data_IF_515858297177
#
_entry.id   IF_515858297177
#
_cell.length_a   1.000
_cell.length_b   1.000
_cell.length_c   1.000
_cell.angle_alpha   90.00
_cell.angle_beta   90.00
_cell.angle_gamma   90.00
#
_symmetry.space_group_name_H-M   'P 1'
#
loop_
_entity.id
_entity.type
_entity.pdbx_description
1 polymer ?
#
# COMPACT_ATOMS: atom_id res chain seq x y z
N UNK A 1 -4.78 -3.38 -12.53
CA UNK A 1 -4.65 -4.20 -11.42
C UNK A 1 -5.02 -5.64 -11.85
N UNK A 2 -5.40 -6.13 -12.67
CA UNK A 2 -5.49 -7.55 -13.09
C UNK A 2 -4.57 -8.48 -13.14
N UNK A 3 -2.89 -8.20 -12.86
CA UNK A 3 -1.86 -8.54 -12.75
C UNK A 3 -0.68 -8.83 -11.92
N UNK A 4 -1.67 -7.60 -10.57
CA UNK A 4 -0.81 -7.90 -9.32
C UNK A 4 -0.75 -9.36 -8.85
N UNK A 5 -0.05 -10.17 -8.41
CA UNK A 5 0.04 -11.27 -7.49
C UNK A 5 0.08 -11.32 -6.28
N UNK A 6 -1.29 -12.01 -6.06
CA UNK A 6 -1.51 -11.81 -4.20
C UNK A 6 0.03 -11.83 -3.46
N UNK A 7 -0.06 -11.38 -2.44
CA UNK A 7 1.08 -10.76 -1.89
C UNK A 7 2.70 -10.49 -2.04
N UNK A 8 2.92 -10.33 -3.52
CA UNK A 8 4.05 -9.72 -4.12
C UNK A 8 4.42 -7.98 -3.52
N UNK A 9 5.18 -7.45 -4.08
CA UNK A 9 5.73 -6.25 -3.55
C UNK A 9 4.52 -5.58 -4.48
N UNK A 10 4.47 -5.67 -5.36
CA UNK A 10 3.32 -4.79 -6.16
C UNK A 10 2.18 -5.02 -5.22
N UNK A 11 1.25 -5.70 -4.57
CA UNK A 11 0.46 -5.80 -3.93
C UNK A 11 0.83 -4.70 -2.57
N UNK A 12 1.91 -5.11 -2.01
CA UNK A 12 2.21 -4.08 -0.79
C UNK A 12 2.10 -2.31 -1.39
N UNK A 13 2.98 -1.99 -2.32
CA UNK A 13 2.96 -1.20 -3.03
C UNK A 13 1.57 -0.01 -3.56
N UNK A 14 0.92 -1.78 -4.11
CA UNK A 14 -0.99 -0.62 -4.27
C UNK A 14 -1.45 -0.09 -2.86
N UNK A 15 -1.33 -1.20 -1.75
CA UNK A 15 -1.85 -0.72 -0.86
C UNK A 15 -1.44 0.71 0.18
N UNK A 16 0.10 0.70 -0.26
CA UNK A 16 0.73 2.23 0.27
C UNK A 16 -0.01 3.17 -0.13
N UNK A 17 0.42 2.99 -1.85
CA UNK A 17 -0.38 4.26 -2.64
C UNK A 17 -1.86 4.44 -2.66
N UNK A 18 -2.77 3.42 -2.05
CA UNK A 18 -3.87 2.90 -1.79
C UNK A 18 -4.50 3.84 -0.38
N UNK A 19 -3.28 3.74 0.69
CA UNK A 19 -3.86 4.84 2.03
C UNK A 19 -3.09 6.46 2.00
N UNK A 20 -1.99 6.59 1.11
CA UNK A 20 -1.66 7.62 0.51
C UNK A 20 -2.96 8.62 -0.29
N UNK A 21 -3.09 7.92 -0.90
CA UNK A 21 -4.50 9.06 -2.24
C UNK A 21 -5.45 9.24 -1.51
N UNK A 22 -5.88 9.07 0.26
CA UNK A 22 -7.41 9.43 0.49
C UNK A 22 -7.66 11.07 0.69
N UNK A 23 -6.28 11.63 1.09
CA UNK A 23 -6.90 12.96 0.76
C UNK A 23 -6.85 13.80 -0.33
N UNK A 24 -7.36 13.55 -1.33
CA UNK A 24 -7.04 13.46 -3.09
C UNK A 24 -6.69 13.50 -3.70
N UNK A 25 -4.67 13.72 -3.32
CA UNK A 25 -3.70 13.59 -3.83
C UNK A 25 -2.86 12.85 -3.13
N UNK A 26 -1.36 12.47 -3.73
CA UNK A 26 -0.31 11.66 -3.32
C UNK A 26 0.82 13.17 -3.14
N UNK A 27 1.41 13.49 -2.10
CA UNK A 27 2.23 14.36 -2.01
C UNK A 27 3.42 13.85 -2.75
N UNK A 28 4.18 14.65 -3.20
CA UNK A 28 5.82 14.40 -3.43
C UNK A 28 6.54 13.77 -2.62
N UNK A 29 6.25 14.42 -1.32
CA UNK A 29 6.81 13.57 0.12
C UNK A 29 6.44 12.50 0.48
N UNK A 30 5.35 11.82 0.22
CA UNK A 30 4.82 10.82 0.49
C UNK A 30 5.32 9.68 -0.58
N UNK A 31 5.41 10.18 -1.97
CA UNK A 31 6.43 9.31 -3.08
C UNK A 31 7.89 9.23 -2.45
N UNK A 32 8.78 10.02 -2.01
CA UNK A 32 9.79 10.38 -1.76
C UNK A 32 10.14 9.27 -0.91
N UNK A 33 9.10 9.46 0.50
CA UNK A 33 9.47 8.26 1.72
C UNK A 33 9.24 7.00 0.99
N UNK A 34 8.42 6.64 0.47
CA UNK A 34 8.00 5.38 -0.14
C UNK A 34 9.50 4.87 -1.02
N UNK A 35 10.07 5.91 -1.86
CA UNK A 35 11.18 5.62 -2.33
C UNK A 35 12.64 5.35 -1.44
N UNK A 36 12.56 5.83 -0.42
CA UNK A 36 13.92 5.84 0.56
C UNK A 36 13.15 4.84 1.15
N UNK A 37 12.12 4.50 1.47
CA UNK A 37 11.63 2.64 2.15
C UNK A 37 11.77 1.93 1.32
N UNK A 38 11.66 1.59 -0.12
CA UNK A 38 11.87 0.74 -0.92
C UNK A 38 12.53 -0.50 -0.81
N UNK A 39 14.02 0.05 -0.31
CA UNK A 39 14.78 -0.92 -0.44
C UNK A 39 14.93 -1.60 1.03
N UNK A 40 14.32 -1.52 1.78
CA UNK A 40 13.90 -1.85 3.12
C UNK A 40 12.90 -2.89 2.75
N UNK A 41 11.81 -2.32 2.25
CA UNK A 41 10.94 -3.42 1.58
C UNK A 41 11.30 -4.77 0.89
N UNK A 42 12.29 -4.49 -0.36
CA UNK A 42 12.76 -5.50 -0.71
C UNK A 42 13.36 -6.46 0.36
N UNK A 43 14.21 -5.92 0.94
CA UNK A 43 15.71 -6.34 2.20
C UNK A 43 14.80 -7.19 3.03
N UNK A 44 13.26 -6.89 3.44
CA UNK A 44 12.12 -7.62 4.50
C UNK A 44 11.25 -8.62 3.61
N UNK A 45 11.30 -8.52 1.96
CA UNK A 45 10.64 -9.52 1.31
C UNK A 45 11.57 -11.04 0.99
N UNK A 46 12.69 -10.56 1.16
CA UNK A 46 14.22 -11.40 0.70
C UNK A 46 14.15 -12.03 2.03
N UNK A 47 13.88 -11.85 3.23
CA UNK A 47 14.19 -11.82 4.51
C UNK A 47 13.14 -13.06 5.19
N UNK A 48 11.93 -12.90 4.69
CA UNK A 48 10.75 -13.27 4.78
C UNK A 48 10.15 -14.23 4.10
N UNK A 49 10.10 -13.85 2.81
CA UNK A 49 10.08 -15.21 1.78
C UNK A 49 11.24 -16.05 0.79
N UNK A 50 12.51 -14.97 1.29
CA UNK A 50 13.68 -15.88 -0.13
C UNK A 50 13.76 -15.01 -1.06
N UNK A 51 12.53 -13.91 -1.20
CA UNK A 51 12.19 -13.40 -2.45
C UNK A 51 13.11 -12.59 -3.02
N UNK A 52 13.99 -12.85 -3.89
CA UNK A 52 15.17 -11.43 -4.10
C UNK A 52 14.47 -10.93 -5.29
N UNK A 53 14.39 -9.55 -5.32
CA UNK A 53 13.19 -8.70 -5.50
C UNK A 53 14.21 -7.68 -6.88
N UNK A 54 14.33 -8.07 -7.91
CA UNK A 54 15.95 -7.23 -8.78
C UNK A 54 14.96 -6.11 -9.79
N UNK A 55 13.97 -5.49 -8.77
CA UNK A 55 12.77 -4.58 -9.56
C UNK A 55 13.32 -3.37 -9.61
N UNK A 56 13.47 -2.33 -10.40
CA UNK A 56 13.53 -0.79 -10.40
C UNK A 56 12.16 -0.71 -9.24
N UNK A 57 11.96 -0.39 -8.29
CA UNK A 57 10.45 -0.22 -7.20
C UNK A 57 10.37 0.94 -7.60
N UNK A 58 11.49 2.22 -8.06
CA UNK A 58 10.50 3.88 -8.16
C UNK A 58 9.69 3.52 -9.57
N UNK A 59 10.14 2.67 -10.81
CA UNK A 59 9.37 2.56 -11.80
C UNK A 59 8.35 1.73 -11.11
N UNK A 60 8.09 0.61 -10.72
CA UNK A 60 6.93 0.15 -9.92
C UNK A 60 6.15 0.60 -9.29
N UNK A 61 6.36 1.98 -8.60
CA UNK A 61 5.57 3.19 -8.24
C UNK A 61 5.22 3.57 -9.09
N UNK A 62 5.80 4.11 -9.73
CA UNK A 62 5.21 5.25 -11.00
C UNK A 62 3.91 4.12 -11.62
N UNK A 63 4.24 2.94 -12.64
CA UNK A 63 3.08 2.14 -12.21
C UNK A 63 1.79 2.19 -12.35
N UNK A 64 2.25 1.75 -10.79
CA UNK A 64 0.85 1.53 -10.17
C UNK A 64 -0.02 2.24 -9.63
N UNK A 65 1.42 3.57 -9.28
CA UNK A 65 0.39 5.24 -9.25
C UNK A 65 -0.42 5.39 -10.20
N UNK A 66 0.13 5.36 -11.38
CA UNK A 66 -0.60 5.50 -12.78
C UNK A 66 -2.09 4.47 -13.27
N UNK A 67 -1.45 3.26 -12.66
CA UNK A 67 -3.09 2.51 -12.34
C UNK A 67 -4.36 2.50 -12.02
N UNK A 68 -3.64 3.51 -10.52
CA UNK A 68 -4.71 3.59 -9.60
C UNK A 68 -5.52 4.88 -9.78
N UNK A 69 -4.95 5.89 -10.66
CA UNK A 69 -5.69 7.27 -11.56
C UNK A 69 -6.95 7.04 -11.98
N UNK A 70 -7.08 5.72 -12.74
CA UNK A 70 -8.17 4.89 -13.42
C UNK A 70 -9.03 4.45 -12.30
N UNK A 71 -8.86 4.32 -11.08
CA UNK A 71 -9.81 3.07 -10.19
C UNK A 71 -9.86 4.43 -9.15
N UNK A 72 -9.64 5.50 -9.07
CA UNK A 72 -9.50 6.55 -7.84
C UNK A 72 -10.44 6.57 -7.57
N UNK A 73 -11.66 6.93 -8.39
CA UNK A 73 -13.04 7.05 -7.97
C UNK A 73 -13.82 5.90 -7.29
N UNK A 74 -13.44 4.91 -6.80
CA UNK A 74 -13.71 3.46 -6.53
C UNK A 74 -12.96 3.19 -4.94
N UNK A 75 -11.69 3.59 -5.26
CA UNK A 75 -10.72 3.50 -4.26
C UNK A 75 -11.01 4.57 -2.68
N UNK A 76 -10.89 5.23 -3.63
CA UNK A 76 -11.25 6.93 -2.74
C UNK A 76 -12.66 7.27 -1.75
N UNK A 77 -12.66 7.46 -0.68
CA UNK A 77 -13.96 7.65 0.32
C UNK A 77 -13.41 7.48 1.57
N UNK A 78 -14.45 8.21 2.21
CA UNK A 78 -14.40 8.21 3.87
C UNK A 78 -14.67 6.70 4.84
N UNK A 79 -14.79 5.91 4.20
CA UNK A 79 -15.34 4.36 4.61
C UNK A 79 -14.72 3.20 3.58
N UNK A 80 -14.35 2.50 4.12
CA UNK A 80 -13.86 1.53 3.06
C UNK A 80 -14.92 0.70 2.63
N UNK A 81 -15.07 0.82 1.16
CA UNK A 81 -16.15 -0.21 0.22
C UNK A 81 -16.33 -1.63 0.26
N UNK A 82 -17.09 -2.27 -0.09
CA UNK A 82 -16.77 -3.97 -0.42
C UNK A 82 -16.09 -3.93 -1.50
N UNK A 83 -15.49 -3.53 -2.83
CA UNK A 83 -14.91 -3.19 -3.28
C UNK A 83 -13.08 -3.48 -2.80
N UNK A 84 -12.87 -2.10 -2.25
CA UNK A 84 -11.56 -2.18 -1.61
C UNK A 84 -11.52 -3.40 -0.64
N UNK A 85 -12.53 -4.18 -0.11
CA UNK A 85 -12.27 -5.17 0.98
C UNK A 85 -11.96 -6.29 0.05
N UNK A 86 -12.82 -6.83 -1.32
CA UNK A 86 -12.71 -7.98 -2.11
C UNK A 86 -11.08 -7.66 -2.61
N UNK A 87 -10.77 -6.68 -2.92
CA UNK A 87 -9.63 -6.25 -3.52
C UNK A 87 -8.48 -6.87 -2.82
N UNK A 88 -8.20 -5.65 -1.26
CA UNK A 88 -7.23 -5.93 -0.66
C UNK A 88 -7.65 -7.86 0.32
N UNK A 89 -8.71 -7.95 0.46
CA UNK A 89 -8.39 -9.62 1.02
C UNK A 89 -8.07 -10.22 -0.34
N UNK A 90 -7.86 -10.43 -1.36
CA UNK A 90 -7.22 -11.37 -2.58
C UNK A 90 -5.88 -10.81 -2.29
N UNK A 91 -5.43 -9.60 -2.50
CA UNK A 91 -4.06 -9.37 -2.47
C UNK A 91 -3.36 -8.84 -1.40
N UNK A 92 -4.01 -9.60 -0.50
CA UNK A 92 -3.07 -9.41 1.27
C UNK A 92 -3.45 -10.51 1.97
N UNK A 93 -3.23 -11.58 1.43
CA UNK A 93 -3.55 -12.66 2.16
C UNK A 93 -2.65 -13.54 3.46
N UNK A 94 -1.33 -12.90 3.02
CA UNK A 94 -0.46 -13.54 4.34
C UNK A 94 -0.03 -12.36 5.74
N UNK A 95 -0.23 -12.82 6.88
CA UNK A 95 -0.48 -11.56 7.44
C UNK A 95 0.82 -11.04 7.75
N UNK A 96 2.26 -11.74 7.60
CA UNK A 96 3.52 -10.75 7.43
C UNK A 96 3.34 -9.72 6.20
N UNK A 97 2.46 -10.11 5.65
CA UNK A 97 2.67 -9.27 4.11
C UNK A 97 1.74 -8.06 4.57
N UNK A 98 0.64 -8.06 5.26
CA UNK A 98 -0.54 -7.12 5.56
C UNK A 98 0.45 -6.15 6.86
N UNK A 99 1.60 -6.91 8.03
CA UNK A 99 2.48 -6.15 8.55
C UNK A 99 3.11 -4.92 7.71
N UNK A 100 3.88 -5.87 6.99
CA UNK A 100 4.64 -4.78 6.14
C UNK A 100 3.77 -3.76 5.55
N UNK A 101 2.26 -4.04 4.90
CA UNK A 101 2.10 -3.33 4.07
C UNK A 101 1.43 -1.86 5.29
N UNK A 102 0.82 -2.53 6.37
CA UNK A 102 0.49 -1.61 7.19
C UNK A 102 1.67 -0.54 7.73
N UNK A 103 2.64 -1.15 8.18
CA UNK A 103 3.86 -0.10 8.78
C UNK A 103 4.66 0.32 7.74
N UNK A 104 4.51 0.13 6.20
CA UNK A 104 4.91 0.80 5.38
C UNK A 104 4.11 1.68 4.56
N UNK A 105 2.72 1.36 4.57
CA UNK A 105 1.81 3.00 4.50
C UNK A 105 1.85 3.93 5.29
N UNK A 106 1.70 3.46 6.90
CA UNK A 106 1.78 4.52 7.62
C UNK A 106 2.65 5.43 7.68
N UNK A 107 4.22 4.67 7.17
CA UNK A 107 5.35 5.45 7.17
C UNK A 107 5.28 6.51 6.00
N UNK A 108 4.66 5.94 4.41
CA UNK A 108 4.29 6.66 3.53
C UNK A 108 3.87 8.42 3.89
N UNK A 109 2.60 7.59 4.46
CA UNK A 109 1.40 8.18 4.49
C UNK A 109 1.59 9.57 5.51
N UNK A 110 2.64 8.95 6.35
CA UNK A 110 2.70 10.44 7.85
C UNK A 110 3.41 11.48 7.09
N UNK A 111 4.19 11.16 5.97
CA UNK A 111 5.32 11.76 5.42
C UNK A 111 5.24 13.40 5.35
N UNK A 112 3.86 13.87 4.63
CA UNK A 112 3.34 15.49 5.23
C UNK A 112 2.49 15.43 5.69
N UNK A 113 2.62 14.63 6.71
CA UNK A 113 0.99 14.49 7.76
C UNK A 113 0.00 13.56 7.59
N UNK A 114 -0.28 12.48 8.49
CA UNK A 114 -1.48 11.61 8.37
C UNK A 114 -2.59 12.05 8.78
N UNK A 115 -3.35 12.74 7.33
CA UNK A 115 -4.98 12.73 7.52
C UNK A 115 -6.03 12.26 7.82
N UNK A 116 -7.34 12.67 7.90
CA UNK A 116 -8.06 12.14 8.80
C UNK A 116 -8.91 10.84 8.30
N UNK A 117 -8.84 11.15 6.83
CA UNK A 117 -8.98 9.84 5.71
C UNK A 117 -7.97 8.74 5.40
N UNK A 118 -6.92 8.92 5.51
CA UNK A 118 -6.11 8.07 5.45
C UNK A 118 -5.64 7.70 6.71
N UNK A 119 -5.83 8.03 8.27
CA UNK A 119 -5.89 7.35 9.37
C UNK A 119 -7.26 6.93 9.72
N UNK A 120 -8.31 7.04 8.89
CA UNK A 120 -9.29 6.18 8.70
C UNK A 120 -9.13 4.79 8.46
N UNK A 121 -8.85 5.16 7.03
CA UNK A 121 -8.59 3.78 6.18
C UNK A 121 -7.31 3.18 6.30
N UNK A 122 -6.86 3.62 6.98
CA UNK A 122 -5.46 2.60 7.58
C UNK A 122 -6.03 2.28 9.12
N UNK A 123 -6.72 2.46 10.10
CA UNK A 123 -7.08 2.05 11.67
C UNK A 123 -8.19 1.45 11.05
N UNK A 124 -8.92 1.42 10.20
CA UNK A 124 -9.49 0.27 9.59
C UNK A 124 -9.12 -0.82 8.95
N UNK A 125 -7.99 -1.19 8.58
CA UNK A 125 -7.06 -2.11 7.94
C UNK A 125 -6.46 -2.95 8.93
N UNK A 126 -5.89 -1.69 10.06
CA UNK A 126 -5.30 -2.30 11.43
C UNK A 126 -6.54 -3.00 12.37
N UNK A 127 -7.50 -2.55 12.05
CA UNK A 127 -8.62 -3.33 13.22
C UNK A 127 -8.77 -4.91 12.12
N UNK A 128 -9.46 -4.56 10.82
CA UNK A 128 -9.55 -6.10 10.52
C UNK A 128 -8.09 -6.99 10.39
N UNK A 129 -7.05 -6.75 10.13
CA UNK A 129 -5.85 -7.48 10.22
C UNK A 129 -5.06 -7.74 11.70
N UNK A 130 -5.52 -6.68 12.91
CA UNK A 130 -5.42 -6.97 13.81
C UNK A 130 -5.98 -8.22 14.80
N UNK A 131 -5.89 -9.48 14.12
CA UNK A 131 -6.35 -10.88 14.89
C UNK A 131 -5.84 -10.52 16.75
N UNK A 132 -6.74 -10.14 17.76
CA UNK A 132 -6.33 -9.89 18.65
C UNK A 132 -7.32 -10.83 19.24
#
# INVERSE_FOLDING_TARGET
>A
MNNIEPNSIEAVILFILYICMQDEKISDEEIKELLVTAPILNKMYLDIFGEYIALDLEQKISEINDQTKNQRKKLMGGKVSNFEKELFSKLLTDPSTQDIALLASRNAASADGLHRFESKKFNFWAEEWSVI
#
